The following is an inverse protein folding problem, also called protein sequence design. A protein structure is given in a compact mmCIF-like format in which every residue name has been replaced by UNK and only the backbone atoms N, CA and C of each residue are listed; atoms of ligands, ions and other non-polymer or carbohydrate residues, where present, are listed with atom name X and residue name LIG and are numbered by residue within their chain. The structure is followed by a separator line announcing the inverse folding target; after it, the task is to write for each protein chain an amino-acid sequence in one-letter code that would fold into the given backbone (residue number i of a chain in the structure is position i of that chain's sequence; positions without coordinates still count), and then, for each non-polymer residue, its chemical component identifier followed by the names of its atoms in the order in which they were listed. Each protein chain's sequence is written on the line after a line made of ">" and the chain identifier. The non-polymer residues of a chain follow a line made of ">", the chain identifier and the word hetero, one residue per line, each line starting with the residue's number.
data_IF_535416515132
#
_entry.id   IF_535416515132
#
_cell.length_a   1.000
_cell.length_b   1.000
_cell.length_c   1.000
_cell.angle_alpha   90.00
_cell.angle_beta   90.00
_cell.angle_gamma   90.00
#
_symmetry.space_group_name_H-M   'P 1'
#
loop_
_entity.id
_entity.type
_entity.pdbx_description
1 polymer ?
#
# COMPACT_ATOMS: atom_id res chain seq x y z
N UNK A 1 -34.07 -50.89 -13.75
CA UNK A 1 -32.77 -50.44 -14.46
C UNK A 1 -32.65 -48.81 -14.72
N UNK A 2 -33.73 -48.26 -14.91
CA UNK A 2 -33.89 -46.99 -15.69
C UNK A 2 -33.44 -46.06 -14.23
N UNK A 3 -33.97 -46.08 -13.46
CA UNK A 3 -33.78 -45.52 -11.81
C UNK A 3 -32.07 -45.58 -11.14
N UNK A 4 -31.57 -46.91 -11.59
CA UNK A 4 -29.97 -46.98 -11.18
C UNK A 4 -29.15 -46.25 -12.25
N UNK A 5 -29.47 -45.99 -13.50
CA UNK A 5 -28.64 -45.08 -14.41
C UNK A 5 -29.34 -43.68 -14.08
N UNK A 6 -30.19 -43.14 -13.96
CA UNK A 6 -30.66 -41.23 -13.48
C UNK A 6 -29.67 -41.43 -12.08
N UNK A 7 -29.97 -42.47 -10.88
CA UNK A 7 -29.12 -42.51 -9.69
C UNK A 7 -27.67 -42.04 -9.79
N UNK A 8 -27.16 -43.04 -10.89
CA UNK A 8 -25.45 -42.90 -10.98
C UNK A 8 -25.14 -41.94 -12.04
N UNK A 9 -25.68 -40.84 -12.59
CA UNK A 9 -25.91 -39.61 -13.84
C UNK A 9 -25.71 -38.26 -12.44
N UNK A 10 -26.67 -38.34 -11.69
CA UNK A 10 -26.85 -37.34 -10.60
C UNK A 10 -25.73 -37.37 -9.54
N UNK A 11 -25.55 -38.80 -9.21
CA UNK A 11 -24.40 -38.44 -8.34
C UNK A 11 -22.56 -37.99 -8.90
N UNK A 12 -22.83 -38.55 -10.25
CA UNK A 12 -21.31 -38.08 -11.05
C UNK A 12 -21.54 -36.46 -11.13
N UNK A 13 -22.64 -35.85 -11.65
CA UNK A 13 -22.77 -34.36 -11.32
C UNK A 13 -22.41 -33.80 -10.22
N UNK A 14 -23.22 -34.65 -9.00
CA UNK A 14 -22.80 -33.95 -7.60
C UNK A 14 -21.51 -33.47 -7.42
N UNK A 15 -20.35 -35.00 -7.73
CA UNK A 15 -19.14 -34.90 -7.80
C UNK A 15 -18.49 -34.11 -8.61
N UNK A 16 -18.92 -34.40 -9.69
CA UNK A 16 -17.64 -33.07 -10.58
C UNK A 16 -18.64 -31.45 -10.03
N UNK A 17 -19.73 -31.19 -9.89
CA UNK A 17 -19.51 -29.93 -9.14
C UNK A 17 -18.86 -29.71 -7.85
N UNK A 18 -18.54 -30.88 -7.29
CA UNK A 18 -17.55 -30.83 -5.95
C UNK A 18 -16.23 -30.48 -5.97
N UNK A 19 -16.13 -31.19 -6.83
CA UNK A 19 -14.44 -30.93 -7.60
C UNK A 19 -14.43 -29.57 -7.90
N UNK A 20 -15.29 -28.76 -8.74
CA UNK A 20 -14.83 -27.88 -9.29
C UNK A 20 -15.22 -26.83 -8.12
N UNK A 21 -15.71 -27.08 -7.20
CA UNK A 21 -15.74 -26.10 -6.09
C UNK A 21 -14.66 -26.12 -5.15
N UNK A 22 -13.61 -27.23 -5.24
CA UNK A 22 -12.59 -27.81 -4.38
C UNK A 22 -11.38 -27.01 -5.33
N UNK A 23 -11.75 -27.46 -6.50
CA UNK A 23 -10.49 -26.92 -7.39
C UNK A 23 -10.39 -25.38 -7.36
N UNK A 24 -11.84 -24.56 -7.30
CA UNK A 24 -11.46 -23.13 -6.95
C UNK A 24 -11.03 -22.20 -5.85
N UNK A 25 -11.28 -23.25 -4.78
CA UNK A 25 -11.37 -23.05 -3.13
C UNK A 25 -9.83 -23.21 -2.87
N UNK A 26 -9.17 -24.40 -3.65
CA UNK A 26 -7.74 -24.96 -3.97
C UNK A 26 -6.71 -23.43 -4.59
N UNK A 27 -7.48 -22.90 -5.52
CA UNK A 27 -6.71 -22.03 -6.27
C UNK A 27 -6.52 -20.72 -5.88
N UNK A 28 -7.81 -20.18 -5.05
CA UNK A 28 -8.21 -19.16 -4.38
C UNK A 28 -6.92 -19.06 -3.15
N UNK A 29 -6.89 -20.41 -2.35
CA UNK A 29 -6.31 -20.81 -1.20
C UNK A 29 -4.43 -20.65 -1.83
N UNK A 30 -4.31 -21.27 -2.50
CA UNK A 30 -2.84 -20.95 -3.51
C UNK A 30 -2.55 -19.47 -4.03
N UNK A 31 -3.69 -18.75 -4.52
CA UNK A 31 -3.40 -17.22 -4.56
C UNK A 31 -2.66 -16.48 -3.36
N UNK A 32 -3.85 -17.24 -2.48
CA UNK A 32 -3.98 -16.34 -0.80
C UNK A 32 -2.42 -16.58 -0.04
N UNK A 33 -2.00 -17.82 -0.48
CA UNK A 33 -0.75 -18.21 0.10
C UNK A 33 0.05 -17.71 -0.18
N UNK A 34 0.43 -17.09 -1.67
CA UNK A 34 1.45 -16.40 -2.55
C UNK A 34 1.63 -15.60 -2.06
N UNK A 35 0.59 -14.57 -1.82
CA UNK A 35 0.35 -13.19 -1.59
C UNK A 35 1.01 -12.99 -0.02
N UNK A 36 0.59 -14.00 1.09
CA UNK A 36 1.04 -13.87 2.45
C UNK A 36 2.21 -14.57 2.44
N UNK A 37 3.25 -14.56 1.48
CA UNK A 37 4.38 -14.30 1.95
C UNK A 37 5.12 -12.90 2.77
N UNK A 38 5.24 -13.25 3.78
CA UNK A 38 5.90 -12.57 4.42
C UNK A 38 7.16 -11.01 3.95
N UNK A 39 6.57 -10.33 2.76
CA UNK A 39 7.33 -9.58 2.34
C UNK A 39 8.09 -8.63 3.75
N UNK A 40 9.47 -8.57 3.81
CA UNK A 40 10.19 -7.88 4.69
C UNK A 40 10.23 -6.24 3.94
N UNK A 41 9.30 -5.69 4.94
CA UNK A 41 9.10 -4.30 4.77
C UNK A 41 10.21 -2.88 4.60
N UNK A 42 10.07 -2.37 3.61
CA UNK A 42 11.52 -1.70 2.68
C UNK A 42 10.80 -0.48 3.17
N UNK A 43 11.73 0.28 3.53
CA UNK A 43 11.76 1.97 3.14
C UNK A 43 12.80 2.58 2.45
N UNK A 44 11.97 3.15 1.53
CA UNK A 44 13.08 3.88 0.44
C UNK A 44 13.71 5.40 1.11
N UNK A 45 14.50 5.44 1.48
CA UNK A 45 15.29 7.11 1.62
C UNK A 45 15.73 7.09 0.28
N UNK A 46 15.19 8.59 0.04
CA UNK A 46 15.67 9.30 -1.13
C UNK A 46 16.71 10.35 -0.05
N UNK A 47 17.26 10.55 -1.25
CA UNK A 47 18.25 11.96 -1.50
C UNK A 47 18.06 13.31 -2.42
N UNK A 48 17.70 14.01 -2.04
CA UNK A 48 16.91 15.51 -2.73
C UNK A 48 18.13 16.29 -2.88
N UNK A 49 18.08 17.12 -3.97
CA UNK A 49 18.76 18.33 -4.23
C UNK A 49 17.59 19.70 -4.76
N UNK A 50 17.99 20.73 -4.42
CA UNK A 50 16.93 22.01 -5.39
C UNK A 50 17.14 20.82 -6.85
N UNK A 51 15.67 21.85 -7.50
CA UNK A 51 16.16 21.42 -9.10
C UNK A 51 17.00 21.87 -10.05
N UNK A 52 17.27 23.16 -9.40
CA UNK A 52 18.45 23.99 -10.16
C UNK A 52 19.97 23.60 -9.78
N UNK A 53 19.86 22.32 -8.43
CA UNK A 53 21.24 22.16 -8.04
C UNK A 53 22.34 21.28 -9.22
N UNK A 54 23.44 21.36 -9.51
CA UNK A 54 24.28 20.59 -10.38
C UNK A 54 24.38 19.19 -10.39
N UNK A 55 24.14 18.48 -9.05
CA UNK A 55 24.30 17.07 -8.36
C UNK A 55 23.28 16.53 -9.44
N UNK A 56 23.61 15.33 -10.21
CA UNK A 56 22.60 14.70 -11.14
C UNK A 56 22.61 13.07 -10.35
N UNK A 57 23.86 12.56 -9.52
CA UNK A 57 23.80 11.37 -9.05
C UNK A 57 23.93 11.43 -7.57
N UNK A 58 23.96 10.38 -6.39
CA UNK A 58 24.48 10.48 -4.83
C UNK A 58 25.37 10.63 -4.40
N UNK A 59 26.36 10.46 -6.07
CA UNK A 59 27.89 10.41 -5.34
C UNK A 59 28.29 12.05 -5.56
N UNK A 60 27.35 12.42 -6.50
CA UNK A 60 27.90 14.10 -6.95
C UNK A 60 27.59 14.93 -5.43
N UNK A 61 26.75 14.33 -4.02
CA UNK A 61 26.42 15.10 -2.71
C UNK A 61 27.34 14.48 -1.77
N UNK A 62 28.53 13.99 -2.29
CA UNK A 62 29.03 13.64 -0.90
C UNK A 62 30.27 14.38 -0.15
N UNK A 63 30.17 15.82 -1.10
CA UNK A 63 30.31 17.15 -0.14
C UNK A 63 29.71 18.07 0.41
N UNK A 64 28.70 17.43 0.21
CA UNK A 64 27.30 18.27 0.37
C UNK A 64 26.74 18.63 2.05
N UNK A 65 26.64 19.82 2.50
CA UNK A 65 25.76 19.85 3.51
C UNK A 65 24.47 19.09 3.88
N UNK A 66 24.36 17.89 4.10
CA UNK A 66 23.13 17.35 4.22
C UNK A 66 22.62 17.20 5.79
N UNK A 67 21.13 17.33 5.78
CA UNK A 67 20.38 17.13 6.41
C UNK A 67 19.65 15.72 6.26
N UNK A 68 18.49 15.20 7.51
CA UNK A 68 17.86 13.79 7.79
C UNK A 68 17.20 14.98 9.19
N UNK A 69 16.15 13.63 9.55
CA UNK A 69 15.15 14.15 10.94
C UNK A 69 14.90 12.84 10.90
N UNK A 70 13.71 13.04 11.67
CA UNK A 70 12.51 11.85 11.95
C UNK A 70 12.08 10.84 11.17
N UNK A 71 11.79 11.60 9.69
CA UNK A 71 11.99 11.26 8.47
C UNK A 71 12.83 10.18 7.91
N UNK A 72 13.55 10.42 8.46
CA UNK A 72 15.10 9.70 7.98
C UNK A 72 15.90 9.06 9.05
N UNK A 73 15.64 8.48 10.38
CA UNK A 73 16.53 8.10 11.89
C UNK A 73 16.90 7.25 11.05
N UNK A 74 18.21 7.07 10.91
CA UNK A 74 19.57 6.11 10.66
C UNK A 74 19.47 6.25 9.33
N UNK A 75 20.15 7.42 8.59
CA UNK A 75 19.64 7.92 7.19
C UNK A 75 21.59 7.72 7.20
N UNK A 76 21.74 8.80 7.79
CA UNK A 76 23.54 8.97 7.75
C UNK A 76 24.49 7.36 7.63
N UNK A 77 24.20 7.08 8.38
CA UNK A 77 24.77 5.65 8.62
C UNK A 77 24.69 5.08 7.01
N UNK A 78 23.29 5.56 6.40
CA UNK A 78 23.27 4.37 4.80
C UNK A 78 24.00 5.79 3.98
N UNK A 79 23.47 6.79 4.09
CA UNK A 79 24.26 7.87 3.28
C UNK A 79 25.59 7.49 3.05
N UNK A 80 26.47 7.53 4.85
CA UNK A 80 27.78 7.54 4.34
C UNK A 80 27.98 5.59 4.28
N UNK A 81 27.79 5.18 4.04
CA UNK A 81 28.16 3.89 3.62
C UNK A 81 27.96 3.83 2.14
N UNK A 82 26.78 4.47 1.45
CA UNK A 82 26.98 4.47 0.40
C UNK A 82 27.68 5.53 -0.76
N UNK A 83 28.37 6.82 -0.05
CA UNK A 83 28.94 7.47 -0.48
C UNK A 83 30.56 7.10 0.11
N UNK A 84 30.69 6.30 0.68
CA UNK A 84 32.05 5.63 1.20
C UNK A 84 32.76 6.84 2.58
N UNK A 85 31.85 8.13 2.50
CA UNK A 85 32.42 8.87 3.73
C UNK A 85 31.11 9.48 3.99
N UNK A 86 31.05 9.69 5.41
CA UNK A 86 30.14 10.66 5.92
C UNK A 86 29.72 12.31 5.71
N UNK A 87 28.55 12.58 5.18
CA UNK A 87 28.27 13.78 4.61
C UNK A 87 28.53 14.99 5.84
N UNK A 88 28.71 16.26 6.28
CA UNK A 88 28.42 17.08 6.83
C UNK A 88 26.87 16.91 7.46
N UNK A 89 26.47 16.50 8.60
CA UNK A 89 24.64 16.10 8.78
C UNK A 89 24.37 17.57 10.23
N UNK A 90 23.33 17.59 9.73
CA UNK A 90 22.11 17.70 10.82
C UNK A 90 20.51 17.31 10.89
N UNK A 91 20.65 17.08 11.99
CA UNK A 91 19.46 16.76 12.39
C UNK A 91 18.08 17.54 12.48
N UNK A 92 17.10 17.37 11.47
CA UNK A 92 15.84 18.31 12.01
C UNK A 92 14.57 17.56 12.42
N UNK A 93 13.82 18.55 13.37
CA UNK A 93 12.82 17.31 14.18
C UNK A 93 11.48 17.21 13.04
N UNK A 94 11.44 17.38 12.15
CA UNK A 94 10.52 17.07 11.13
C UNK A 94 11.05 17.62 9.63
N UNK A 95 10.00 16.56 8.66
CA UNK A 95 10.81 16.57 7.26
C UNK A 95 10.07 17.83 6.67
N UNK A 96 9.63 18.88 6.93
CA UNK A 96 8.53 20.43 7.23
C UNK A 96 9.98 21.10 7.07
N UNK A 97 10.65 21.05 8.49
CA UNK A 97 11.78 22.09 8.95
C UNK A 97 13.33 21.52 8.03
N UNK A 98 13.57 20.08 7.54
CA UNK A 98 14.65 20.23 6.26
C UNK A 98 13.81 20.78 5.06
N UNK A 99 12.90 20.49 4.42
CA UNK A 99 12.47 21.00 3.36
C UNK A 99 12.74 22.84 3.52
N UNK A 100 12.41 23.35 4.94
CA UNK A 100 12.45 24.86 4.63
C UNK A 100 14.37 25.39 4.91
N UNK A 101 14.89 24.09 5.15
CA UNK A 101 16.35 24.56 5.28
C UNK A 101 17.13 24.40 4.50
N UNK A 102 16.43 23.33 3.05
CA UNK A 102 17.10 22.88 2.12
C UNK A 102 16.47 24.48 0.78
N UNK A 103 15.14 24.77 1.11
CA UNK A 103 14.76 26.42 0.13
C UNK A 103 15.54 27.56 0.61
N UNK A 104 16.01 27.42 1.56
CA UNK A 104 16.63 28.58 1.98
C UNK A 104 18.29 28.57 2.25
N UNK A 105 18.79 26.95 1.60
CA UNK A 105 20.02 26.75 0.47
C UNK A 105 21.13 26.96 1.91
N UNK A 106 20.32 26.33 3.25
CA UNK A 106 21.26 26.25 4.93
C UNK A 106 21.50 24.85 4.73
N UNK A 107 20.99 23.84 3.91
CA UNK A 107 21.37 22.73 3.32
C UNK A 107 21.61 22.42 1.88
N UNK A 108 22.52 21.58 1.51
CA UNK A 108 22.62 21.52 0.09
C UNK A 108 21.74 20.05 -0.33
N UNK A 109 21.40 18.96 0.39
CA UNK A 109 20.62 17.78 0.37
C UNK A 109 20.01 17.76 1.28
N UNK A 110 19.01 17.16 0.92
CA UNK A 110 17.73 16.71 2.14
C UNK A 110 17.73 14.87 1.89
N UNK A 111 17.66 14.63 3.34
CA UNK A 111 17.70 12.79 3.27
C UNK A 111 16.68 12.70 4.20
N UNK A 112 15.45 11.99 3.74
CA UNK A 112 14.04 11.71 3.77
C UNK A 112 13.18 10.76 3.45
N UNK A 113 12.27 9.82 3.86
CA UNK A 113 11.72 9.08 2.95
C UNK A 113 10.90 9.02 2.16
N UNK A 114 10.95 8.86 1.00
CA UNK A 114 10.16 9.41 -0.02
C UNK A 114 8.67 9.52 0.01
N UNK A 115 8.05 8.68 0.94
CA UNK A 115 7.16 8.96 1.73
C UNK A 115 6.57 9.72 1.91
N UNK A 116 7.57 10.51 2.79
CA UNK A 116 7.57 12.18 3.56
C UNK A 116 7.12 12.92 2.19
N UNK A 117 8.36 12.92 1.49
CA UNK A 117 8.56 13.77 0.57
C UNK A 117 7.24 14.45 -0.32
N UNK A 118 6.25 13.44 -0.59
CA UNK A 118 4.96 13.13 -1.29
C UNK A 118 3.84 13.80 -0.10
N UNK A 119 4.13 13.91 1.56
CA UNK A 119 3.28 14.38 2.04
C UNK A 119 4.05 15.88 2.32
N UNK A 120 5.05 16.32 2.03
CA UNK A 120 5.33 17.62 1.91
C UNK A 120 5.11 18.28 0.85
N UNK A 121 4.59 17.92 -0.17
CA UNK A 121 4.09 18.20 -1.54
C UNK A 121 2.63 18.92 -1.70
N UNK A 122 2.11 17.83 -0.60
CA UNK A 122 0.23 17.88 -0.45
C UNK A 122 0.04 19.09 1.05
N UNK A 123 0.88 19.60 1.48
CA UNK A 123 1.22 20.15 2.57
C UNK A 123 1.23 21.66 2.00
N UNK A 124 -0.07 22.80 2.71
CA UNK A 124 -0.08 23.82 2.36
C UNK A 124 0.79 24.95 2.48
N UNK A 125 1.50 25.22 1.47
CA UNK A 125 2.81 26.40 1.88
C UNK A 125 4.31 25.45 1.06
N UNK A 126 3.61 24.36 0.90
CA UNK A 126 5.21 23.75 0.23
C UNK A 126 4.65 23.19 -1.07
N UNK A 127 4.00 22.79 -1.51
CA UNK A 127 3.56 22.37 -3.22
C UNK A 127 4.81 22.75 -3.99
N UNK A 128 5.60 23.85 -3.25
CA UNK A 128 7.03 24.06 -4.43
C UNK A 128 7.73 22.39 -4.61
N UNK A 129 7.76 21.79 -2.88
CA UNK A 129 8.82 20.27 -3.25
C UNK A 129 8.37 19.48 -3.99
N UNK A 130 6.96 19.41 -4.74
CA UNK A 130 6.96 18.29 -5.75
C UNK A 130 7.82 18.92 -7.06
N UNK A 131 7.79 20.38 -7.64
CA UNK A 131 8.94 20.74 -8.50
C UNK A 131 9.81 21.25 -8.25
N UNK A 132 10.61 21.72 -7.24
CA UNK A 132 11.57 22.36 -6.54
C UNK A 132 12.56 21.95 -5.99
N UNK A 133 12.08 20.15 -5.68
CA UNK A 133 13.19 19.18 -5.40
C UNK A 133 13.34 18.05 -6.44
N UNK A 134 14.35 17.71 -6.44
CA UNK A 134 14.81 16.54 -7.56
C UNK A 134 15.65 15.54 -6.57
N UNK A 135 15.40 13.77 -6.75
CA UNK A 135 15.70 12.69 -6.33
C UNK A 135 17.18 12.49 -7.25
N UNK A 136 18.00 12.58 -6.78
CA UNK A 136 19.44 12.50 -7.03
C UNK A 136 19.78 10.93 -6.62
N UNK A 137 19.25 10.50 -5.98
CA UNK A 137 19.42 8.68 -5.01
C UNK A 137 19.01 8.01 -4.19
N UNK A 138 18.59 6.68 -4.60
CA UNK A 138 17.43 5.97 -3.60
C UNK A 138 18.42 5.22 -2.67
N UNK A 139 17.79 4.98 -1.21
CA UNK A 139 18.25 4.13 -0.28
C UNK A 139 17.48 3.32 0.12
N UNK A 140 17.54 1.87 0.65
CA UNK A 140 16.87 0.69 1.06
C UNK A 140 16.68 0.47 2.80
N UNK A 141 16.04 0.51 3.17
CA UNK A 141 16.38 -0.56 4.63
C UNK A 141 15.43 -1.25 5.14
N UNK A 142 16.01 -2.50 5.10
CA UNK A 142 15.20 -3.66 5.48
C UNK A 142 14.29 -3.42 7.00
N UNK A 143 13.19 -3.18 7.47
CA UNK A 143 12.62 -3.53 8.44
C UNK A 143 12.42 -4.71 9.07
N UNK A 144 13.39 -5.39 9.78
CA UNK A 144 12.35 -6.25 10.67
C UNK A 144 10.78 -6.16 10.89
N UNK A 145 9.90 -6.40 10.82
CA UNK A 145 8.86 -6.37 11.18
C UNK A 145 8.34 -7.70 11.92
N UNK A 146 7.47 -7.07 12.75
CA UNK A 146 7.02 -9.01 13.38
C UNK A 146 6.30 -9.67 13.05
N UNK A 147 6.38 -10.99 12.36
CA UNK A 147 5.04 -11.12 11.74
C UNK A 147 3.62 -11.50 13.02
N UNK A 148 2.48 -10.72 12.18
CA UNK A 148 1.69 -11.27 12.59
C UNK A 148 1.42 -12.36 13.32
N UNK A 149 0.85 -12.63 14.40
CA UNK A 149 0.61 -14.42 14.91
C UNK A 149 -1.41 -14.53 14.49
N UNK A 150 -1.24 -15.45 13.18
CA UNK A 150 -2.77 -15.60 13.06
C UNK A 150 -2.91 -16.24 13.81
N UNK A 151 -4.70 -16.43 14.47
CA UNK A 151 -4.73 -16.91 15.41
C UNK A 151 -5.64 -18.06 14.52
N UNK A 152 -4.93 -19.68 15.07
CA UNK A 152 -5.45 -20.59 14.79
C UNK A 152 -6.88 -21.47 14.35
N UNK A 153 -7.64 -20.73 15.65
CA UNK A 153 -9.07 -20.46 14.96
C UNK A 153 -9.92 -18.77 14.35
N UNK A 154 -10.13 -18.65 13.37
CA UNK A 154 -11.15 -17.56 13.30
C UNK A 154 -11.66 -16.63 13.81
N UNK A 155 -12.38 -16.01 15.03
CA UNK A 155 -13.17 -15.47 15.59
C UNK A 155 -14.67 -15.80 14.61
N UNK A 156 -15.76 -15.54 15.09
CA UNK A 156 -17.11 -15.79 14.82
C UNK A 156 -17.34 -14.49 14.00
N UNK A 157 -16.25 -13.64 14.90
CA UNK A 157 -16.63 -11.68 14.11
C UNK A 157 -15.68 -11.49 14.25
N UNK A 158 -14.87 -10.79 13.04
CA UNK A 158 -14.10 -10.31 13.15
C UNK A 158 -13.91 -8.74 11.89
N UNK A 159 -12.86 -7.89 12.22
CA UNK A 159 -12.61 -6.88 11.24
C UNK A 159 -11.41 -7.07 10.45
N UNK A 160 -11.55 -6.87 9.06
CA UNK A 160 -10.55 -6.99 7.82
C UNK A 160 -10.08 -5.70 7.64
N UNK A 161 -9.32 -5.24 7.73
CA UNK A 161 -8.49 -3.85 6.81
C UNK A 161 -8.03 -4.27 5.78
N UNK A 162 -9.06 -3.73 4.40
CA UNK A 162 -8.00 -3.83 3.29
C UNK A 162 -8.00 -2.17 3.02
N UNK A 163 -6.57 -2.58 2.50
CA UNK A 163 -5.80 -1.19 2.00
C UNK A 163 -5.22 -1.65 0.51
N UNK A 164 -4.63 -0.72 -0.59
CA UNK A 164 -3.64 -0.98 -1.52
C UNK A 164 -2.15 -0.21 -0.86
N UNK A 165 -1.20 -0.26 -1.86
CA UNK A 165 -0.14 0.32 -2.15
C UNK A 165 0.21 0.68 -3.18
N UNK A 166 1.45 1.76 -3.20
CA UNK A 166 1.58 2.15 -4.78
C UNK A 166 3.32 1.26 -4.76
N UNK A 167 3.87 0.53 -5.84
CA UNK A 167 5.12 -0.47 -5.58
C UNK A 167 4.53 -1.46 -4.88
N UNK A 168 5.86 -2.29 -4.47
CA UNK A 168 6.07 -3.07 -3.80
C UNK A 168 4.94 -3.12 -2.55
N UNK A 169 4.82 -4.81 -1.79
CA UNK A 169 3.65 -4.59 -0.60
C UNK A 169 4.85 -3.99 0.37
N UNK A 170 5.67 -4.23 0.15
CA UNK A 170 6.86 -3.56 1.82
C UNK A 170 7.27 -2.52 1.87
N UNK A 171 6.82 -2.04 0.95
CA UNK A 171 6.82 -0.04 1.03
C UNK A 171 6.04 0.33 1.76
N UNK A 172 6.29 1.36 2.66
CA UNK A 172 5.55 2.33 3.25
C UNK A 172 5.71 3.26 2.08
N UNK A 173 3.77 3.75 1.71
CA UNK A 173 3.44 4.83 0.94
C UNK A 173 2.06 5.19 1.54
N UNK A 174 1.19 6.05 0.88
CA UNK A 174 -0.08 6.25 1.42
C UNK A 174 -0.75 5.59 0.59
N UNK A 175 -2.54 4.97 1.20
CA UNK A 175 -3.25 4.30 1.44
C UNK A 175 -4.30 4.92 0.87
N UNK A 176 -4.62 4.73 -0.70
CA UNK A 176 -6.01 5.39 -1.76
C UNK A 176 -6.92 4.70 -1.17
N UNK A 177 -6.86 3.45 -1.12
CA UNK A 177 -8.19 2.09 -0.40
C UNK A 177 -8.10 1.90 0.92
N UNK A 178 -9.12 2.00 1.50
CA UNK A 178 -9.66 2.09 2.62
C UNK A 178 -10.68 2.00 3.12
N UNK A 179 -10.58 0.14 3.33
CA UNK A 179 -11.94 -0.48 3.35
C UNK A 179 -11.59 -1.29 4.88
N UNK A 180 -13.16 -1.46 5.56
CA UNK A 180 -13.06 -2.39 6.66
C UNK A 180 -14.05 -3.07 6.42
N UNK A 181 -13.90 -4.26 6.36
CA UNK A 181 -14.78 -5.89 5.84
C UNK A 181 -15.12 -6.75 7.98
N UNK A 182 -16.31 -6.09 7.88
CA UNK A 182 -16.65 -6.72 9.24
C UNK A 182 -17.20 -8.21 8.52
N UNK A 183 -16.73 -9.40 9.24
CA UNK A 183 -16.97 -10.25 8.98
C UNK A 183 -17.85 -11.37 9.89
N UNK A 184 -19.08 -11.71 9.81
CA UNK A 184 -20.32 -12.76 10.54
C UNK A 184 -19.98 -14.37 10.10
N UNK A 185 -19.02 -14.89 10.74
CA UNK A 185 -18.74 -16.28 10.13
C UNK A 185 -20.27 -17.38 10.15
N UNK A 186 -20.89 -17.16 11.49
CA UNK A 186 -21.99 -17.57 11.96
C UNK A 186 -23.35 -17.61 11.37
N UNK A 187 -23.42 -16.40 10.98
CA UNK A 187 -24.63 -15.47 10.76
C UNK A 187 -24.31 -15.01 8.39
N UNK A 188 -23.23 -15.78 8.56
CA UNK A 188 -22.84 -15.38 6.60
C UNK A 188 -22.62 -14.51 6.48
N UNK A 189 -22.74 -13.14 7.10
CA UNK A 189 -22.51 -12.12 6.52
C UNK A 189 -21.18 -11.40 5.97
N UNK A 190 -21.22 -10.40 5.63
CA UNK A 190 -19.81 -9.10 5.35
C UNK A 190 -21.05 -8.63 5.01
N UNK A 191 -20.17 -7.21 5.98
CA UNK A 191 -20.62 -5.80 5.62
C UNK A 191 -18.92 -5.05 5.35
N UNK A 192 -19.10 -4.33 4.61
CA UNK A 192 -17.80 -3.52 3.79
C UNK A 192 -18.09 -1.57 4.04
N UNK A 193 -17.37 -1.16 4.81
CA UNK A 193 -17.29 0.08 4.83
C UNK A 193 -16.15 0.64 4.33
N UNK A 194 -16.20 1.73 3.37
CA UNK A 194 -15.25 2.11 2.64
C UNK A 194 -14.87 3.90 3.21
N UNK A 195 -13.97 4.32 3.88
CA UNK A 195 -12.95 5.40 4.22
C UNK A 195 -12.48 6.12 3.32
N UNK A 196 -13.39 7.19 2.51
CA UNK A 196 -12.25 8.19 1.51
C UNK A 196 -10.92 8.58 2.24
N UNK A 197 -9.96 8.40 1.64
CA UNK A 197 -8.47 8.14 1.68
C UNK A 197 -8.19 9.86 2.48
N UNK A 198 -9.10 11.47 1.69
CA UNK A 198 -8.68 12.47 2.33
C UNK A 198 -9.54 12.41 3.62
N UNK A 199 -10.17 11.14 4.56
CA UNK A 199 -10.95 11.87 5.64
C UNK A 199 -9.72 12.22 6.98
N UNK A 200 -10.06 13.29 7.65
CA UNK A 200 -9.38 14.26 8.70
C UNK A 200 -9.25 13.17 10.31
N UNK A 201 -8.35 12.45 10.23
CA UNK A 201 -8.52 11.56 11.42
C UNK A 201 -7.09 11.84 12.36
N UNK A 202 -7.53 11.44 13.53
CA UNK A 202 -6.03 11.37 14.33
C UNK A 202 -5.31 10.08 14.74
N UNK A 203 -4.10 9.95 14.61
CA UNK A 203 -3.48 8.24 14.81
C UNK A 203 -2.27 8.58 16.34
N UNK A 204 -1.43 7.79 16.67
CA UNK A 204 -0.85 7.75 17.73
C UNK A 204 0.93 8.66 17.49
N UNK A 205 1.12 8.15 15.89
CA UNK A 205 2.70 8.43 15.17
C UNK A 205 2.28 10.77 15.23
N UNK A 206 1.28 10.63 14.58
CA UNK A 206 1.06 12.25 14.79
C UNK A 206 1.22 12.64 16.01
N UNK A 207 1.04 11.40 17.27
CA UNK A 207 0.87 12.48 18.62
C UNK A 207 -0.75 13.28 18.89
N UNK A 208 -0.99 12.33 18.42
CA UNK A 208 -2.50 12.79 18.20
C UNK A 208 -3.11 14.52 17.42
N UNK A 209 -2.08 14.41 16.81
CA UNK A 209 -2.47 15.82 15.27
C UNK A 209 -3.28 15.03 14.55
N UNK A 210 -4.36 15.65 13.58
CA UNK A 210 -4.97 15.60 13.11
C UNK A 210 -4.58 15.76 11.53
N UNK A 211 -4.49 14.42 10.53
CA UNK A 211 -3.72 14.64 9.21
C UNK A 211 -4.63 13.81 8.30
N UNK A 212 -4.45 14.01 6.91
CA UNK A 212 -5.50 12.68 6.30
C UNK A 212 -5.21 11.41 6.35
N UNK A 213 -6.15 10.61 6.47
CA UNK A 213 -6.06 9.12 6.18
C UNK A 213 -5.17 8.29 5.44
N UNK A 214 -5.05 8.73 4.93
CA UNK A 214 -3.94 8.35 3.71
C UNK A 214 -2.51 8.29 3.83
N UNK A 215 -2.34 9.52 4.58
CA UNK A 215 -1.14 9.83 5.36
C UNK A 215 -0.63 8.99 6.72
N UNK A 216 -1.63 7.94 7.28
CA UNK A 216 -1.31 7.23 8.06
C UNK A 216 -0.69 5.85 7.37
N UNK A 217 -0.88 5.63 6.04
CA UNK A 217 0.17 4.35 5.39
C UNK A 217 1.49 4.57 5.64
N UNK A 218 2.07 5.88 5.53
CA UNK A 218 3.28 6.24 5.39
C UNK A 218 3.89 5.89 6.71
N UNK A 219 3.00 6.05 7.73
CA UNK A 219 3.78 5.14 8.79
C UNK A 219 3.35 4.20 9.32
N UNK A 220 2.72 2.93 8.10
CA UNK A 220 2.55 1.72 8.15
C UNK A 220 1.51 1.26 8.35
N UNK A 221 1.11 -0.12 8.03
CA UNK A 221 -0.28 -0.45 8.17
C UNK A 221 -0.96 -0.11 9.29
N UNK A 222 0.44 0.04 10.35
CA UNK A 222 -0.31 -0.35 11.60
C UNK A 222 -0.82 1.28 12.10
N UNK A 223 -0.20 2.34 11.76
CA UNK A 223 -0.85 3.75 11.89
C UNK A 223 -2.29 3.63 10.92
N UNK A 224 -2.54 3.26 9.92
CA UNK A 224 -4.03 3.03 9.52
C UNK A 224 -5.30 2.56 9.78
N UNK A 225 -4.16 1.46 10.48
CA UNK A 225 -5.15 0.86 11.65
C UNK A 225 -5.62 1.36 12.77
N UNK A 226 -4.60 1.95 13.82
CA UNK A 226 -4.90 3.10 14.85
C UNK A 226 -5.89 3.81 14.97
N UNK A 227 -5.46 4.55 13.42
CA UNK A 227 -6.48 5.76 12.75
C UNK A 227 -7.80 5.01 12.39
N UNK A 228 -8.15 4.37 11.92
CA UNK A 228 -9.66 3.54 11.84
C UNK A 228 -10.11 2.93 13.43
N UNK A 229 -9.28 2.52 13.93
CA UNK A 229 -9.64 1.83 15.36
C UNK A 229 -10.57 2.97 16.57
N UNK A 230 -9.84 3.77 16.20
CA UNK A 230 -9.97 5.23 16.53
C UNK A 230 -11.16 5.91 16.07
N UNK A 231 -11.56 6.03 14.96
CA UNK A 231 -12.45 6.48 14.69
C UNK A 231 -13.84 5.93 14.35
N UNK A 232 -13.69 4.53 14.33
CA UNK A 232 -15.09 3.71 14.39
C UNK A 232 -15.44 3.18 15.74
N UNK A 233 -14.76 3.28 16.41
CA UNK A 233 -14.22 2.55 18.27
C UNK A 233 -15.01 1.07 17.72
N UNK A 234 -13.72 -0.10 16.75
CA UNK A 234 -13.90 -0.82 16.42
C UNK A 234 -12.45 -1.78 16.21
N UNK A 235 -12.44 -3.05 16.98
CA UNK A 235 -10.97 -3.53 16.81
C UNK A 235 -10.77 -4.00 15.51
N UNK A 236 -9.81 -4.39 15.22
CA UNK A 236 -9.42 -4.72 13.60
C UNK A 236 -8.53 -6.01 14.01
N UNK A 237 -8.83 -6.87 13.92
CA UNK A 237 -8.14 -8.62 14.05
C UNK A 237 -7.32 -8.70 13.15
N UNK A 238 -7.09 -8.49 11.83
CA UNK A 238 -6.73 -8.95 10.58
C UNK A 238 -6.50 -7.59 9.64
N UNK A 239 -5.37 -7.49 8.79
CA UNK A 239 -5.10 -6.52 7.64
C UNK A 239 -4.78 -7.39 6.21
N UNK A 240 -5.13 -6.99 5.37
CA UNK A 240 -5.12 -7.40 3.55
C UNK A 240 -5.01 -5.89 3.18
N UNK A 241 -3.02 -6.13 2.76
CA UNK A 241 -2.55 -5.04 1.90
C UNK A 241 -2.39 -5.75 0.45
N UNK A 242 -2.68 -5.22 -0.90
CA UNK A 242 -2.24 -4.86 -1.97
C UNK A 242 -2.00 -4.37 -2.84
N UNK A 243 -0.87 -4.64 -4.02
CA UNK A 243 -0.52 -3.48 -4.74
C UNK A 243 -1.23 -3.84 -6.36
N UNK A 244 -0.60 -3.25 -7.74
CA UNK A 244 -1.69 -3.32 -8.37
C UNK A 244 -1.61 -4.29 -9.22
N UNK A 245 -0.28 -5.15 -9.21
CA UNK A 245 0.32 -6.29 -9.62
C UNK A 245 -0.67 -7.49 -9.01
N UNK A 246 -0.52 -7.76 -7.70
CA UNK A 246 -1.33 -8.29 -6.34
C UNK A 246 -3.15 -8.60 -7.13
N UNK A 247 -3.37 -7.23 -7.13
CA UNK A 247 -4.78 -6.87 -7.65
C UNK A 247 -5.42 -7.79 -9.09
N UNK A 248 -4.38 -7.61 -10.14
CA UNK A 248 -4.29 -8.12 -11.19
C UNK A 248 -4.10 -9.96 -11.09
N UNK A 249 -3.38 -10.13 -10.27
CA UNK A 249 -3.03 -11.89 -10.08
C UNK A 249 -4.31 -12.19 -9.45
N UNK A 250 -4.92 -11.50 -8.25
CA UNK A 250 -6.33 -11.97 -7.42
C UNK A 250 -7.23 -12.38 -8.97
N UNK A 251 -7.36 -11.25 -9.79
CA UNK A 251 -8.41 -11.22 -10.43
C UNK A 251 -8.34 -12.54 -11.62
N UNK A 252 -7.28 -12.70 -12.19
CA UNK A 252 -6.51 -13.44 -13.32
C UNK A 252 -7.04 -15.25 -12.73
N UNK A 253 -6.55 -15.44 -11.24
CA UNK A 253 -6.52 -16.78 -10.76
C UNK A 253 -8.24 -16.65 -10.18
N UNK A 254 -8.60 -15.98 -10.18
CA UNK A 254 -10.69 -16.35 -10.19
C UNK A 254 -10.72 -16.76 -11.37
N UNK A 255 -10.86 -16.04 -12.52
CA UNK A 255 -11.00 -16.56 -13.86
C UNK A 255 -11.11 -15.11 -14.28
N UNK A 256 -11.28 -14.17 -13.63
CA UNK A 256 -11.49 -12.82 -14.26
C UNK A 256 -13.12 -12.28 -13.13
N UNK A 257 -13.32 -11.23 -13.28
CA UNK A 257 -14.51 -10.70 -12.67
C UNK A 257 -15.19 -10.18 -13.84
N UNK A 258 -16.87 -10.13 -13.58
CA UNK A 258 -18.21 -9.52 -13.95
C UNK A 258 -18.65 -8.31 -13.35
N UNK A 259 -18.07 -7.13 -13.94
CA UNK A 259 -18.40 -5.82 -13.85
C UNK A 259 -19.23 -4.53 -14.99
N UNK A 260 -20.59 -4.26 -14.26
CA UNK A 260 -21.17 -3.24 -15.05
C UNK A 260 -20.84 -1.77 -14.87
N UNK A 261 -21.11 -1.62 -16.08
CA UNK A 261 -20.56 0.17 -16.60
C UNK A 261 -22.28 0.32 -16.88
N UNK A 262 -22.55 1.41 -16.25
CA UNK A 262 -23.71 2.68 -16.86
C UNK A 262 -23.76 3.02 -18.38
N UNK A 263 -21.55 2.81 -19.06
CA UNK A 263 -21.62 3.77 -19.94
C UNK A 263 -20.52 2.72 -20.92
N UNK A 264 -20.73 2.99 -22.07
CA UNK A 264 -19.23 2.34 -22.92
C UNK A 264 -18.74 3.46 -22.50
N UNK A 265 -17.33 3.49 -22.45
CA UNK A 265 -15.84 3.82 -22.28
C UNK A 265 -14.83 3.29 -23.15
N UNK A 266 -14.03 4.38 -23.41
CA UNK A 266 -12.08 3.36 -23.84
C UNK A 266 -10.88 3.63 -22.87
N UNK A 267 -10.52 2.71 -22.27
CA UNK A 267 -9.19 3.07 -22.33
C UNK A 267 -7.93 2.31 -23.16
N UNK A 268 -7.38 3.20 -23.57
CA UNK A 268 -6.25 3.51 -24.44
C UNK A 268 -5.54 2.07 -24.29
N UNK A 269 -5.07 1.21 -25.55
CA UNK A 269 -4.28 0.59 -25.41
C UNK A 269 -4.44 -1.07 -24.53
N UNK A 270 -5.94 -0.66 -23.90
CA UNK A 270 -6.66 -1.65 -23.16
C UNK A 270 -7.71 -2.25 -23.94
N UNK A 271 -8.87 -1.73 -23.63
CA UNK A 271 -10.31 -2.22 -24.21
C UNK A 271 -11.23 -0.87 -24.26
N UNK A 272 -12.06 -1.44 -25.17
CA UNK A 272 -13.39 -0.71 -24.92
C UNK A 272 -14.39 -1.16 -24.22
N UNK A 273 -14.78 -0.54 -22.74
CA UNK A 273 -15.95 -1.25 -21.98
C UNK A 273 -17.01 -0.29 -22.09
N UNK A 274 -18.22 -2.29 -22.62
CA UNK A 274 -19.71 -1.69 -23.27
C UNK A 274 -20.38 -1.52 -22.00
N UNK A 275 -21.69 -0.52 -22.01
CA UNK A 275 -22.36 -0.41 -21.40
C UNK A 275 -23.12 -1.80 -21.13
N UNK A 276 -23.44 -1.72 -19.49
CA UNK A 276 -23.58 -3.21 -18.97
C UNK A 276 -22.56 -4.25 -18.81
N UNK A 277 -23.02 -5.49 -18.34
CA UNK A 277 -21.80 -6.44 -18.04
C UNK A 277 -20.51 -6.42 -19.01
N UNK A 278 -19.70 -6.17 -18.12
CA UNK A 278 -18.24 -6.66 -18.98
C UNK A 278 -17.65 -7.63 -18.28
N UNK A 279 -17.20 -8.90 -18.71
CA UNK A 279 -16.93 -10.08 -18.08
C UNK A 279 -14.94 -9.51 -18.34
N UNK A 280 -13.91 -8.66 -17.01
CA UNK A 280 -12.80 -8.59 -17.32
C UNK A 280 -11.57 -9.15 -16.81
N UNK A 281 -10.49 -9.44 -17.64
CA UNK A 281 -9.38 -10.39 -17.09
C UNK A 281 -8.85 -9.36 -15.56
N UNK A 282 -7.65 -9.30 -15.24
CA UNK A 282 -7.17 -9.15 -14.06
C UNK A 282 -6.54 -7.25 -14.56
N UNK A 283 -5.77 -7.04 -15.80
CA UNK A 283 -5.40 -5.60 -16.22
C UNK A 283 -6.49 -5.08 -16.62
N UNK A 284 -7.35 -5.30 -17.27
CA UNK A 284 -9.14 -4.70 -17.94
C UNK A 284 -9.41 -4.36 -16.49
N UNK A 285 -9.94 -5.24 -15.24
CA UNK A 285 -10.28 -4.91 -14.07
C UNK A 285 -9.41 -3.92 -13.29
N UNK A 286 -8.38 -3.56 -13.55
CA UNK A 286 -7.42 -2.59 -13.15
C UNK A 286 -8.08 -1.78 -13.82
N UNK A 287 -7.94 -1.64 -15.10
CA UNK A 287 -8.07 -0.32 -16.25
C UNK A 287 -9.51 0.21 -15.89
N UNK A 288 -10.61 -0.20 -15.37
CA UNK A 288 -12.02 0.01 -15.69
C UNK A 288 -12.15 1.02 -14.58
#
# INVERSE_FOLDING_TARGET
>A
KTLWITGGVVALLLVSVAALGMFWVRQAKDALDQMAQPATPQREIGVYVLEDDPAQTLEDTAGYASGGGEAGAGSLALVGQALGQEPPWQEYPTAFALADALGKGERQAAVLEVAYQQSLSDARGYEWTETGMRQVGSLYVEEEAPLPSVPQEAPERFVVYLSDTFGPVSTLARSDVNILAAVNTRKKRLFLLATPRDFYVSFSQTGGAMDKLTHAGIYGVEASVDALETLYGVDIAYYLRMNFTGFVEVIDALGGVSVYSDREFTVENIRTYQQGYNQLTGIEALAF
#
